data_IF_665331074546
#
_entry.id   IF_665331074546
#
_cell.length_a   1.000
_cell.length_b   1.000
_cell.length_c   1.000
_cell.angle_alpha   90.00
_cell.angle_beta   90.00
_cell.angle_gamma   90.00
#
_symmetry.space_group_name_H-M   'P 1'
#
loop_
_entity.id
_entity.type
_entity.pdbx_description
1 polymer ?
#
# COMPACT_ATOMS: atom_id res chain seq x y z
N UNK A 1 -16.14 0.32 -0.54
CA UNK A 1 -15.31 1.28 -0.68
C UNK A 1 -15.90 2.47 -0.80
N UNK A 2 -15.21 3.41 -0.24
CA UNK A 2 -15.52 4.97 -0.47
C UNK A 2 -14.24 5.77 -1.00
N UNK A 3 -14.14 5.29 -1.75
CA UNK A 3 -12.87 5.95 -2.70
C UNK A 3 -13.52 7.33 -2.93
N UNK A 4 -12.81 8.46 -2.50
CA UNK A 4 -13.82 9.71 -2.83
C UNK A 4 -14.05 9.91 -4.76
N UNK A 5 -12.65 10.17 -4.98
CA UNK A 5 -12.66 10.68 -6.33
C UNK A 5 -12.31 9.42 -7.15
N UNK A 6 -10.97 8.77 -6.70
CA UNK A 6 -10.45 7.14 -7.61
C UNK A 6 -9.17 6.19 -6.75
N UNK A 7 -9.70 5.15 -7.02
CA UNK A 7 -9.29 4.03 -7.04
C UNK A 7 -8.83 3.02 -7.97
N UNK A 8 -7.45 2.76 -8.28
CA UNK A 8 -7.10 2.03 -9.33
C UNK A 8 -6.34 0.78 -8.81
N UNK A 9 -6.18 -0.25 -9.19
CA UNK A 9 -5.75 -1.69 -8.83
C UNK A 9 -5.42 -2.01 -10.45
N UNK A 10 -4.03 -2.31 -10.02
CA UNK A 10 -3.06 -3.54 -11.08
C UNK A 10 -3.58 -4.94 -11.22
N UNK A 11 -2.65 -5.50 -11.81
CA UNK A 11 -3.23 -7.26 -11.35
C UNK A 11 -2.71 -8.05 -10.29
N UNK A 12 -3.63 -9.31 -10.25
CA UNK A 12 -3.73 -10.19 -9.43
C UNK A 12 -3.33 -9.43 -7.73
N UNK A 13 -3.64 -7.99 -7.87
CA UNK A 13 -3.78 -7.59 -6.10
C UNK A 13 -5.11 -8.67 -5.39
N UNK A 14 -4.68 -8.56 -4.36
CA UNK A 14 -5.31 -8.88 -2.76
C UNK A 14 -5.61 -8.10 -2.27
N UNK A 15 -7.43 -7.91 -1.59
CA UNK A 15 -7.42 -7.31 -0.49
C UNK A 15 -8.57 -7.93 0.70
N UNK A 16 -7.86 -7.97 1.45
CA UNK A 16 -8.41 -8.46 3.16
C UNK A 16 -10.05 -8.56 3.25
N UNK A 17 -10.53 -8.76 4.40
CA UNK A 17 -11.59 -8.41 5.03
C UNK A 17 -12.06 -7.02 6.08
N UNK A 18 -12.39 -6.62 5.82
CA UNK A 18 -12.50 -5.02 6.38
C UNK A 18 -11.38 -4.49 6.23
N UNK A 19 -11.26 -3.84 5.31
CA UNK A 19 -10.34 -3.00 4.45
C UNK A 19 -10.96 -1.80 4.31
N UNK A 20 -10.49 -0.88 5.09
CA UNK A 20 -10.75 0.95 4.77
C UNK A 20 -10.21 1.44 3.89
N UNK A 21 -10.29 1.90 2.53
CA UNK A 21 -9.80 2.88 1.44
C UNK A 21 -10.94 4.15 1.82
N UNK A 22 -10.28 5.20 2.45
CA UNK A 22 -11.04 6.80 2.46
C UNK A 22 -9.96 7.67 2.18
N UNK A 23 -9.06 7.46 1.32
CA UNK A 23 -8.05 8.14 0.39
C UNK A 23 -8.50 7.60 -1.21
N UNK A 24 -7.77 8.68 -1.65
CA UNK A 24 -7.67 8.38 -3.45
C UNK A 24 -6.53 7.17 -3.30
N UNK A 25 -6.51 6.83 -4.22
CA UNK A 25 -5.51 5.15 -3.76
C UNK A 25 -5.04 4.55 -5.49
N UNK A 26 -3.96 4.58 -5.77
CA UNK A 26 -3.32 3.70 -7.00
C UNK A 26 -2.01 2.51 -6.02
N UNK A 27 -2.77 1.31 -6.58
CA UNK A 27 -2.04 0.03 -6.45
C UNK A 27 -1.67 -0.73 -7.35
N UNK A 28 -0.38 -1.13 -7.43
CA UNK A 28 0.54 -1.80 -8.35
C UNK A 28 0.11 -3.45 -8.66
N UNK A 29 0.60 -4.04 -9.60
CA UNK A 29 0.51 -5.23 -9.82
C UNK A 29 1.33 -6.02 -8.42
N UNK A 30 0.25 -7.29 -8.28
CA UNK A 30 1.05 -8.46 -7.49
C UNK A 30 0.42 -7.90 -5.88
N UNK A 31 -0.11 -7.23 -5.39
CA UNK A 31 -0.39 -6.40 -4.36
C UNK A 31 -1.09 -7.72 -3.12
N UNK A 32 -0.77 -7.57 -1.83
CA UNK A 32 -0.87 -7.95 -1.16
C UNK A 32 -1.59 -7.06 0.12
N UNK A 33 -3.01 -6.78 0.34
CA UNK A 33 -3.53 -6.33 1.68
C UNK A 33 -3.97 -6.70 2.28
N UNK A 34 -3.53 -7.10 3.87
CA UNK A 34 -4.25 -8.32 4.53
C UNK A 34 -5.48 -7.60 5.18
N UNK A 35 -6.24 -8.17 5.96
CA UNK A 35 -6.66 -7.44 6.02
C UNK A 35 -6.52 -6.25 7.67
N UNK A 36 -7.99 -5.66 7.58
CA UNK A 36 -8.04 -4.32 8.30
C UNK A 36 -6.94 -3.49 8.16
N UNK A 37 -6.27 -3.23 7.08
CA UNK A 37 -5.83 -2.28 6.67
C UNK A 37 -6.49 -0.90 6.45
N UNK A 38 -5.87 0.18 6.53
CA UNK A 38 -6.69 1.30 6.32
C UNK A 38 -6.07 2.21 5.58
N UNK A 39 -6.98 2.64 4.53
CA UNK A 39 -6.02 4.23 3.98
C UNK A 39 -6.92 5.60 4.30
N UNK A 40 -6.18 6.28 4.64
CA UNK A 40 -6.88 7.23 5.34
C UNK A 40 -6.27 9.02 5.46
N UNK A 41 -6.74 10.07 5.88
CA UNK A 41 -6.52 11.01 5.40
C UNK A 41 -7.18 12.25 4.45
N UNK A 42 -7.58 11.72 3.91
CA UNK A 42 -8.38 12.63 3.23
C UNK A 42 -9.74 13.04 3.22
N UNK A 43 -10.21 12.10 4.16
CA UNK A 43 -11.88 12.38 4.31
C UNK A 43 -11.57 13.36 6.33
N UNK A 44 -10.50 13.50 6.71
CA UNK A 44 -10.24 14.40 7.54
C UNK A 44 -10.68 15.55 7.40
N UNK A 45 -10.82 16.59 8.95
CA UNK A 45 -10.69 17.54 9.15
C UNK A 45 -9.43 18.20 8.84
N UNK A 46 -9.42 19.28 7.79
CA UNK A 46 -8.07 20.51 7.49
C UNK A 46 -7.92 21.13 9.30
N UNK A 47 -6.78 20.46 9.82
CA UNK A 47 -6.30 21.27 11.10
C UNK A 47 -5.34 22.39 10.84
N UNK A 48 -5.02 22.59 9.77
CA UNK A 48 -4.15 23.57 9.51
C UNK A 48 -5.28 25.29 9.60
N UNK A 49 -6.28 25.33 9.76
CA UNK A 49 -7.20 26.42 9.05
C UNK A 49 -7.30 27.13 10.84
N UNK A 50 -6.57 27.95 10.76
CA UNK A 50 -6.60 28.88 12.23
C UNK A 50 -7.59 29.55 12.36
N UNK A 51 -8.10 29.55 13.81
CA UNK A 51 -9.49 30.81 14.22
C UNK A 51 -10.25 30.02 14.16
N UNK A 52 -10.95 28.45 13.69
CA UNK A 52 -12.06 27.56 13.12
C UNK A 52 -11.25 26.27 14.51
N UNK A 53 -12.11 26.26 15.42
CA UNK A 53 -12.42 25.08 15.95
C UNK A 53 -12.73 23.38 14.85
N UNK A 54 -11.38 22.36 15.32
CA UNK A 54 -11.44 21.47 13.81
C UNK A 54 -12.54 20.57 13.97
N UNK A 55 -13.96 20.82 14.74
CA UNK A 55 -15.35 20.37 14.30
C UNK A 55 -15.76 21.21 13.34
N UNK A 56 -15.35 22.37 13.38
CA UNK A 56 -16.09 23.10 12.06
C UNK A 56 -15.05 23.66 10.92
N UNK A 57 -14.06 22.97 11.07
CA UNK A 57 -12.84 23.13 10.27
C UNK A 57 -13.33 22.29 8.97
N UNK A 58 -12.98 22.45 7.42
CA UNK A 58 -13.55 22.09 6.48
C UNK A 58 -12.94 20.70 6.38
N UNK A 59 -13.55 19.37 5.64
CA UNK A 59 -12.76 18.50 5.24
C UNK A 59 -11.77 18.53 4.23
N UNK A 60 -10.85 17.85 4.45
CA UNK A 60 -9.53 18.18 3.31
C UNK A 60 -10.65 17.73 1.87
N UNK A 61 -11.09 16.91 1.47
CA UNK A 61 -11.67 16.90 0.55
C UNK A 61 -13.21 17.80 -0.15
N UNK A 62 -13.11 18.94 1.11
CA UNK A 62 -14.17 19.83 0.78
C UNK A 62 -14.05 20.70 -0.75
N UNK A 63 -14.42 20.84 -1.78
CA UNK A 63 -14.62 21.55 -3.06
C UNK A 63 -14.41 23.02 -2.60
N UNK A 64 -15.70 23.30 -1.74
CA UNK A 64 -15.54 24.72 -1.26
C UNK A 64 -14.65 25.72 -0.40
N UNK A 65 -14.08 25.06 0.58
CA UNK A 65 -12.56 25.40 1.13
C UNK A 65 -11.53 24.12 1.00
N UNK A 66 -10.91 24.81 -0.74
CA UNK A 66 -9.82 23.36 -1.00
C UNK A 66 -8.60 23.51 0.06
N UNK A 67 -8.46 22.44 1.08
CA UNK A 67 -7.53 22.03 1.44
C UNK A 67 -6.23 21.72 0.27
N UNK A 68 -4.75 22.60 1.18
CA UNK A 68 -3.48 21.96 0.44
C UNK A 68 -3.34 20.30 0.70
N UNK A 69 -3.65 19.72 1.64
CA UNK A 69 -3.53 18.37 1.06
C UNK A 69 -4.72 17.30 0.37
N UNK A 70 -5.96 17.84 -0.22
CA UNK A 70 -6.86 17.65 -1.49
C UNK A 70 -5.91 16.76 -2.30
N UNK A 71 -5.12 17.07 -2.88
CA UNK A 71 -5.26 16.30 -4.15
C UNK A 71 -3.54 15.24 -3.60
N UNK A 72 -3.76 14.89 -2.61
CA UNK A 72 -2.94 13.67 -2.01
C UNK A 72 -3.60 12.54 -2.49
N UNK A 73 -2.67 11.26 -2.42
CA UNK A 73 -3.07 9.96 -2.48
C UNK A 73 -1.98 8.96 -1.93
N UNK A 74 -2.31 7.99 -1.74
CA UNK A 74 -1.66 7.10 -1.46
C UNK A 74 -1.39 6.28 -2.35
N UNK A 75 0.29 5.80 -3.07
CA UNK A 75 0.52 5.15 -3.78
C UNK A 75 1.22 3.61 -3.52
N UNK A 76 0.70 2.48 -3.93
CA UNK A 76 1.34 1.34 -3.80
C UNK A 76 2.13 1.22 -4.54
N UNK A 77 3.30 1.20 -4.71
CA UNK A 77 4.51 0.13 -5.84
C UNK A 77 3.69 -1.36 -6.12
N UNK A 78 4.27 -2.02 -7.02
CA UNK A 78 3.98 -3.50 -7.02
C UNK A 78 4.57 -4.40 -6.08
N UNK A 79 4.17 -5.35 -6.00
CA UNK A 79 4.75 -6.81 -5.15
C UNK A 79 4.76 -6.46 -4.05
N UNK A 80 4.10 -5.13 -3.32
CA UNK A 80 3.94 -5.05 -1.80
C UNK A 80 2.94 -5.96 -0.90
N UNK A 81 3.69 -6.22 0.19
CA UNK A 81 2.68 -6.75 1.39
C UNK A 81 2.38 -5.84 2.50
N UNK A 82 0.85 -5.47 2.50
CA UNK A 82 0.32 -4.68 3.85
C UNK A 82 -0.23 -5.18 4.86
N UNK A 83 0.76 -5.56 6.01
CA UNK A 83 0.32 -6.21 6.99
C UNK A 83 -1.17 -6.24 8.06
N UNK A 84 -1.83 -6.93 8.50
CA UNK A 84 -2.95 -6.87 9.37
C UNK A 84 -3.22 -5.26 9.84
N UNK A 85 -4.35 -4.77 10.02
CA UNK A 85 -4.45 -3.73 10.50
C UNK A 85 -3.50 -2.10 10.47
N UNK A 86 -2.74 -2.41 9.64
CA UNK A 86 -1.81 -1.48 9.07
C UNK A 86 -2.79 -0.19 8.43
N UNK A 87 -2.13 1.31 8.78
CA UNK A 87 -2.62 2.90 8.76
C UNK A 87 -1.73 3.34 7.92
N UNK A 88 -2.16 3.29 6.04
CA UNK A 88 -1.17 3.95 5.79
C UNK A 88 -1.98 5.78 5.27
N UNK A 89 -1.36 6.67 6.02
CA UNK A 89 -1.53 7.72 5.50
C UNK A 89 -1.61 8.50 3.92
N UNK A 90 -2.89 8.86 3.80
CA UNK A 90 -2.92 9.89 2.15
C UNK A 90 -0.99 10.87 2.43
N UNK A 91 -1.21 10.57 0.52
CA UNK A 91 0.72 11.66 0.48
C UNK A 91 1.48 10.78 0.47
N UNK A 92 1.70 9.21 0.77
CA UNK A 92 2.39 8.59 1.30
C UNK A 92 2.71 7.61 -0.10
N UNK A 93 3.98 7.42 -0.50
CA UNK A 93 4.18 6.40 -1.75
C UNK A 93 5.13 5.15 -0.68
N UNK A 94 4.26 4.04 -0.90
CA UNK A 94 4.95 2.37 -0.37
C UNK A 94 5.72 1.97 -1.46
N UNK A 95 6.91 2.19 -1.62
CA UNK A 95 7.44 1.67 -2.28
C UNK A 95 7.71 0.41 -3.48
N UNK A 96 7.91 0.14 -4.19
CA UNK A 96 7.90 -1.60 -4.96
C UNK A 96 8.43 -2.24 -3.84
N UNK A 97 8.13 -3.88 -4.10
CA UNK A 97 8.37 -4.71 -3.36
C UNK A 97 8.45 -4.44 -1.69
N UNK A 98 8.45 -3.93 -1.30
CA UNK A 98 8.12 -3.73 0.23
C UNK A 98 7.25 -4.32 1.28
N UNK A 99 7.72 -4.30 2.02
CA UNK A 99 6.78 -4.88 3.84
C UNK A 99 6.42 -4.12 4.69
N UNK A 100 5.19 -3.57 4.65
CA UNK A 100 4.23 -2.74 6.11
C UNK A 100 3.96 -3.77 7.00
N UNK A 101 4.78 -4.38 8.48
CA UNK A 101 4.10 -4.86 9.08
C UNK A 101 3.21 -4.89 9.91
N UNK A 102 2.33 -5.83 10.45
CA UNK A 102 0.91 -5.59 11.05
C UNK A 102 1.00 -4.54 11.92
N UNK A 103 0.29 -3.98 12.17
CA UNK A 103 -0.51 -2.61 13.09
C UNK A 103 0.57 -1.68 12.62
N UNK A 104 1.34 -1.34 11.68
CA UNK A 104 2.10 0.03 11.55
C UNK A 104 1.28 1.10 11.06
N UNK A 105 1.50 2.45 11.39
CA UNK A 105 1.15 3.26 11.05
C UNK A 105 2.32 4.03 9.91
N UNK A 106 2.27 3.82 8.93
CA UNK A 106 2.98 4.84 7.82
C UNK A 106 2.66 6.08 7.35
N UNK A 107 3.26 6.98 7.93
CA UNK A 107 3.26 8.18 8.14
C UNK A 107 4.11 9.04 6.81
N UNK A 108 5.36 8.45 6.45
CA UNK A 108 6.51 8.78 5.41
C UNK A 108 6.31 7.64 4.33
N UNK A 109 7.10 8.44 3.48
CA UNK A 109 7.39 7.26 2.06
C UNK A 109 8.37 6.21 2.70
N UNK A 110 7.70 4.80 2.17
CA UNK A 110 8.75 3.66 2.80
C UNK A 110 9.34 2.89 1.27
N UNK A 111 10.97 3.23 1.32
CA UNK A 111 11.67 2.67 -0.05
C UNK A 111 11.53 1.23 0.01
N UNK A 112 11.70 1.51 -1.32
CA UNK A 112 11.69 -0.19 -2.44
C UNK A 112 12.50 -0.81 -1.94
N UNK A 113 11.97 -1.92 -1.55
CA UNK A 113 12.22 -3.31 -0.93
C UNK A 113 12.54 -3.24 0.86
N UNK A 114 12.09 -2.21 1.51
CA UNK A 114 12.28 -1.94 2.60
C UNK A 114 11.21 -3.00 3.54
N UNK A 115 11.46 -3.37 4.70
CA UNK A 115 10.25 -3.77 5.81
C UNK A 115 10.34 -2.46 6.69
N UNK A 116 9.34 -2.18 6.88
CA UNK A 116 9.01 -1.16 7.80
C UNK A 116 7.85 -1.36 8.77
N UNK A 117 7.85 -0.73 10.37
CA UNK A 117 6.92 -1.78 11.26
C UNK A 117 7.22 -0.80 12.01
N UNK A 118 5.76 -0.18 12.97
CA UNK A 118 6.08 0.40 14.38
C UNK A 118 4.49 1.72 14.37
N UNK A 119 4.49 2.59 15.81
CA UNK A 119 3.75 3.66 15.30
C UNK A 119 4.67 5.00 15.90
N UNK A 120 5.44 5.88 14.93
CA UNK A 120 5.37 6.05 13.31
C UNK A 120 5.98 4.60 12.61
N UNK A 121 5.89 4.33 11.66
CA UNK A 121 6.32 3.16 11.45
C UNK A 121 7.80 3.61 10.86
N UNK A 122 8.86 2.58 10.75
CA UNK A 122 9.99 3.17 10.54
C UNK A 122 10.86 1.98 10.01
N UNK A 123 11.50 1.95 9.38
CA UNK A 123 12.58 1.06 8.85
C UNK A 123 13.92 0.07 9.37
N UNK A 124 12.76 -1.14 9.62
CA UNK A 124 13.54 -2.75 10.39
C UNK A 124 14.31 -3.59 9.20
N UNK A 125 14.43 -3.25 7.98
CA UNK A 125 15.69 -4.31 7.62
C UNK A 125 14.97 -3.76 5.59
N UNK A 126 15.68 -4.60 5.41
CA UNK A 126 15.03 -4.84 3.82
C UNK A 126 14.79 -6.47 3.39
N UNK A 127 13.97 -6.56 2.67
CA UNK A 127 13.48 -7.90 2.34
C UNK A 127 14.54 -8.98 1.67
N UNK A 128 15.37 -8.10 0.98
CA UNK A 128 16.60 -9.03 0.09
C UNK A 128 17.50 -8.64 0.65
N UNK A 129 18.70 -9.19 1.11
CA UNK A 129 20.09 -9.21 1.46
C UNK A 129 20.92 -8.44 0.28
N UNK A 130 20.52 -8.96 -0.97
CA UNK A 130 21.31 -8.22 -1.93
C UNK A 130 20.47 -7.60 -3.73
N UNK A 131 21.34 -6.54 -4.04
CA UNK A 131 20.75 -6.72 -5.29
C UNK A 131 20.80 -7.25 -6.21
N UNK A 132 21.54 -8.42 -6.30
CA UNK A 132 21.51 -9.69 -7.22
C UNK A 132 20.27 -10.57 -7.12
N UNK A 133 19.79 -10.78 -5.20
CA UNK A 133 18.57 -11.40 -5.24
C UNK A 133 17.27 -10.57 -5.61
N UNK A 134 17.40 -8.82 -5.95
CA UNK A 134 17.10 -7.83 -6.66
C UNK A 134 16.27 -8.32 -8.00
N UNK A 135 17.27 -8.18 -8.57
CA UNK A 135 17.37 -8.62 -10.27
C UNK A 135 16.67 -9.70 -10.65
N UNK A 136 16.86 -10.94 -10.01
CA UNK A 136 16.70 -12.38 -10.03
C UNK A 136 15.12 -12.06 -10.06
N UNK A 137 14.60 -11.24 -8.92
CA UNK A 137 13.36 -11.26 -8.60
C UNK A 137 12.30 -10.47 -9.50
N UNK A 138 13.05 -9.42 -9.71
CA UNK A 138 12.26 -8.80 -11.00
C UNK A 138 12.46 -9.22 -11.95
N UNK A 139 13.48 -10.34 -12.59
CA UNK A 139 13.40 -10.56 -13.83
C UNK A 139 12.13 -11.90 -13.63
N UNK A 140 11.91 -12.29 -12.25
CA UNK A 140 10.71 -13.41 -12.32
C UNK A 140 9.65 -12.59 -12.78
N UNK A 141 9.49 -11.58 -11.65
CA UNK A 141 8.04 -10.85 -11.98
C UNK A 141 7.71 -10.63 -13.89
N UNK A 142 8.92 -10.23 -14.30
CA UNK A 142 8.59 -9.85 -15.60
C UNK A 142 8.08 -10.81 -16.86
N UNK A 143 8.94 -12.23 -16.40
CA UNK A 143 8.28 -13.15 -17.70
C UNK A 143 8.28 -14.50 -16.45
N UNK A 144 8.04 -14.68 -15.53
CA UNK A 144 7.33 -15.67 -15.02
C UNK A 144 5.89 -15.76 -15.12
N UNK A 145 5.31 -17.15 -14.75
CA UNK A 145 4.21 -17.46 -15.14
C UNK A 145 2.86 -16.85 -14.08
N UNK A 146 2.37 -16.20 -13.60
CA UNK A 146 1.68 -16.08 -12.10
C UNK A 146 0.04 -16.06 -12.23
N UNK A 147 -0.69 -17.25 -12.44
CA UNK A 147 -2.01 -16.66 -12.60
C UNK A 147 -2.99 -17.79 -11.09
N UNK A 148 -3.46 -16.84 -10.87
CA UNK A 148 -4.83 -17.19 -9.62
C UNK A 148 -5.75 -17.54 -10.31
N UNK A 149 -6.50 -19.24 -9.87
CA UNK A 149 -8.15 -19.58 -10.47
C UNK A 149 -8.98 -18.54 -9.11
N UNK A 150 -9.88 -19.15 -9.99
CA UNK A 150 -11.01 -18.69 -9.00
C UNK A 150 -11.71 -19.72 -8.25
N UNK A 151 -10.89 -21.04 -8.38
CA UNK A 151 -10.95 -22.07 -7.28
C UNK A 151 -10.30 -22.05 -5.76
N UNK A 152 -10.23 -20.66 -5.84
CA UNK A 152 -9.35 -20.67 -4.23
C UNK A 152 -7.91 -21.27 -4.16
N UNK A 153 -7.53 -21.51 -3.21
CA UNK A 153 -5.75 -21.59 -2.78
C UNK A 153 -5.28 -22.36 -3.49
N UNK A 154 -5.79 -23.75 -3.32
CA UNK A 154 -4.84 -24.37 -4.30
C UNK A 154 -4.84 -25.01 -6.52
N UNK A 155 -5.25 -23.64 -6.71
CA UNK A 155 -5.32 -23.65 -8.22
C UNK A 155 -4.55 -22.21 -8.70
N UNK A 156 -3.13 -22.19 -8.55
CA UNK A 156 -2.49 -21.18 -9.10
C UNK A 156 -1.63 -21.93 -9.76
N UNK A 157 -1.33 -20.81 -10.81
CA UNK A 157 0.17 -21.68 -11.38
C UNK A 157 1.07 -20.88 -10.97
N UNK A 158 2.00 -20.77 -10.47
CA UNK A 158 3.24 -20.27 -10.00
C UNK A 158 4.68 -20.92 -10.25
N UNK A 159 5.00 -20.09 -11.82
CA UNK A 159 6.30 -20.67 -12.32
C UNK A 159 7.38 -19.43 -12.49
N UNK A 160 7.87 -19.42 -11.43
CA UNK A 160 9.03 -18.21 -11.62
C UNK A 160 10.36 -18.33 -12.54
N UNK A 161 10.61 -17.73 -12.78
CA UNK A 161 11.81 -17.72 -13.91
C UNK A 161 13.03 -19.14 -13.74
N UNK A 162 13.07 -18.45 -12.06
CA UNK A 162 14.41 -19.53 -11.49
C UNK A 162 14.19 -20.02 -9.95
N UNK A 163 14.24 -21.52 -10.54
CA UNK A 163 13.90 -22.22 -9.28
C UNK A 163 15.53 -22.16 -8.81
N UNK A 164 15.66 -21.40 -7.90
CA UNK A 164 16.88 -21.15 -7.03
C UNK A 164 16.96 -22.76 -5.81
N UNK A 165 17.66 -23.99 -6.35
CA UNK A 165 17.60 -25.47 -5.37
C UNK A 165 17.93 -24.77 -4.16
N UNK A 166 16.90 -24.60 -2.80
CA UNK A 166 17.16 -24.52 -1.82
C UNK A 166 18.03 -25.01 -1.30
N UNK A 167 19.21 -24.81 -0.46
CA UNK A 167 20.54 -25.85 0.15
C UNK A 167 19.56 -25.62 1.53
#
# INVERSE_FOLDING_TARGET
>A
MWAPDHVSLGRCVYIGKDVNIEANCRVGDYVLIANRVAFVGRNDHDFSVVGVPVRFSPWVASQKYPSRFREQEVVVGDDVWIGYGAVVLTGVRVGRGSIVAAGSVVTSDVPEYAVVGGVPARVLGRRYTSEEDIADHEQSLKLGDYKFSEKGFDSCIINPLFRRSRS
#
